data_IF_341107373777
#
_entry.id   IF_341107373777
#
_cell.length_a   1.000
_cell.length_b   1.000
_cell.length_c   1.000
_cell.angle_alpha   90.00
_cell.angle_beta   90.00
_cell.angle_gamma   90.00
#
_symmetry.space_group_name_H-M   'P 1'
#
loop_
_entity.id
_entity.type
_entity.pdbx_description
1 polymer ?
#
# COMPACT_ATOMS: atom_id res chain seq x y z
N UNK A 1 -19.41 -39.99 -22.53
CA UNK A 1 -18.20 -38.89 -22.68
C UNK A 1 -18.74 -37.67 -22.61
N UNK A 2 -18.61 -36.53 -21.33
CA UNK A 2 -19.32 -35.41 -21.03
C UNK A 2 -18.92 -34.67 -22.13
N UNK A 3 -19.72 -33.81 -22.43
CA UNK A 3 -19.30 -32.96 -22.93
C UNK A 3 -18.66 -31.81 -22.19
N UNK A 4 -17.36 -31.38 -22.55
CA UNK A 4 -16.78 -30.59 -21.46
C UNK A 4 -16.89 -29.20 -21.66
N UNK A 5 -17.53 -28.65 -19.80
CA UNK A 5 -18.15 -26.97 -20.07
C UNK A 5 -17.48 -26.27 -20.78
N UNK A 6 -18.08 -25.76 -21.90
CA UNK A 6 -17.98 -24.28 -22.65
C UNK A 6 -18.53 -23.03 -21.95
N UNK A 7 -17.33 -22.45 -21.25
CA UNK A 7 -18.04 -21.44 -20.70
C UNK A 7 -18.41 -19.92 -21.48
N UNK A 8 -20.10 -20.13 -21.70
CA UNK A 8 -20.17 -18.79 -23.15
C UNK A 8 -20.04 -17.50 -22.55
N UNK A 9 -19.80 -16.76 -23.60
CA UNK A 9 -19.28 -15.44 -23.53
C UNK A 9 -19.91 -14.61 -22.80
N UNK A 10 -20.85 -14.67 -22.53
CA UNK A 10 -21.91 -13.60 -21.69
C UNK A 10 -21.28 -14.16 -20.10
N UNK A 11 -20.91 -15.12 -19.88
CA UNK A 11 -20.02 -15.11 -18.57
C UNK A 11 -19.28 -14.69 -18.80
N UNK A 12 -18.50 -15.01 -20.02
CA UNK A 12 -16.88 -14.15 -19.43
C UNK A 12 -17.27 -12.75 -19.51
N UNK A 13 -18.93 -11.88 -19.99
CA UNK A 13 -19.10 -10.64 -19.35
C UNK A 13 -19.24 -10.55 -18.03
N UNK A 14 -20.19 -11.19 -17.85
CA UNK A 14 -20.61 -10.98 -16.48
C UNK A 14 -19.51 -10.80 -15.02
N UNK A 15 -18.20 -11.93 -15.30
CA UNK A 15 -17.06 -11.88 -14.81
C UNK A 15 -16.48 -10.06 -14.73
N UNK A 16 -16.31 -9.92 -16.46
CA UNK A 16 -15.69 -8.78 -16.42
C UNK A 16 -15.86 -7.32 -16.02
N UNK A 17 -17.52 -7.13 -16.38
CA UNK A 17 -18.44 -6.28 -15.30
C UNK A 17 -18.76 -6.02 -14.55
N UNK A 18 -18.90 -7.45 -13.27
CA UNK A 18 -19.12 -7.42 -12.08
C UNK A 18 -18.43 -7.86 -11.05
N UNK A 19 -16.96 -8.33 -11.54
CA UNK A 19 -16.13 -8.83 -10.72
C UNK A 19 -14.89 -7.81 -9.74
N UNK A 20 -15.47 -7.94 -8.37
CA UNK A 20 -14.89 -6.98 -7.63
C UNK A 20 -13.44 -7.18 -7.60
N UNK A 21 -13.19 -8.54 -7.48
CA UNK A 21 -11.35 -8.97 -7.27
C UNK A 21 -10.49 -8.01 -8.79
N UNK A 22 -11.29 -8.15 -9.91
CA UNK A 22 -10.58 -7.66 -11.34
C UNK A 22 -10.71 -5.99 -11.27
N UNK A 23 -11.86 -5.31 -10.68
CA UNK A 23 -11.76 -3.84 -10.64
C UNK A 23 -11.28 -3.38 -9.52
N UNK A 24 -11.04 -4.28 -7.97
CA UNK A 24 -10.18 -3.78 -7.16
C UNK A 24 -8.50 -3.97 -7.96
N UNK A 25 -8.32 -4.96 -8.35
CA UNK A 25 -6.86 -4.90 -8.84
C UNK A 25 -6.42 -3.80 -10.34
N UNK A 26 -7.66 -3.76 -10.96
CA UNK A 26 -6.70 -2.47 -11.90
C UNK A 26 -7.21 -1.36 -11.04
N UNK A 27 -8.08 -0.91 -10.30
CA UNK A 27 -7.93 0.13 -9.39
C UNK A 27 -6.42 0.55 -8.42
N UNK A 28 -6.01 -0.60 -7.69
CA UNK A 28 -4.96 -0.97 -7.16
C UNK A 28 -3.81 -0.48 -7.83
N UNK A 29 -3.54 -1.09 -9.29
CA UNK A 29 -2.62 -0.43 -10.26
C UNK A 29 -2.77 0.82 -10.44
N UNK A 30 -3.90 1.11 -11.11
CA UNK A 30 -3.64 2.42 -11.90
C UNK A 30 -3.50 3.33 -10.40
N UNK A 31 -3.92 3.44 -9.52
CA UNK A 31 -3.44 4.17 -8.39
C UNK A 31 -1.84 4.21 -7.48
N UNK A 32 -1.61 2.89 -7.96
CA UNK A 32 -0.31 2.90 -7.85
C UNK A 32 0.75 3.41 -8.85
N UNK A 33 0.65 3.34 -10.47
CA UNK A 33 1.06 4.41 -11.04
C UNK A 33 1.00 5.84 -11.25
N UNK A 34 0.00 5.87 -10.71
CA UNK A 34 -0.23 7.94 -10.30
C UNK A 34 0.40 7.85 -9.41
N UNK A 35 0.93 7.72 -8.21
CA UNK A 35 1.24 7.88 -7.06
C UNK A 35 2.85 7.72 -7.22
N UNK A 36 3.04 6.68 -7.94
CA UNK A 36 4.85 6.39 -8.39
C UNK A 36 4.91 7.58 -9.48
N UNK A 37 4.15 8.14 -10.08
CA UNK A 37 4.84 9.16 -11.09
C UNK A 37 4.82 10.58 -9.95
N UNK A 38 3.80 10.78 -9.55
CA UNK A 38 3.57 11.79 -8.36
C UNK A 38 4.84 11.55 -7.49
N UNK A 39 5.04 11.01 -6.68
CA UNK A 39 5.93 10.82 -6.53
C UNK A 39 7.64 10.29 -6.11
N UNK A 40 7.96 10.83 -7.51
CA UNK A 40 9.56 10.73 -8.03
C UNK A 40 10.25 12.33 -7.94
N UNK A 41 10.11 13.43 -7.52
CA UNK A 41 10.76 14.20 -6.81
C UNK A 41 11.33 14.26 -5.72
N UNK A 42 10.36 13.53 -4.59
CA UNK A 42 10.79 12.57 -3.30
C UNK A 42 11.87 11.28 -3.65
N UNK A 43 11.72 10.92 -4.67
CA UNK A 43 12.67 9.80 -4.89
C UNK A 43 12.22 8.39 -3.91
N UNK A 44 10.79 8.14 -4.12
CA UNK A 44 10.31 7.28 -3.22
C UNK A 44 9.19 6.19 -4.46
N UNK A 45 8.83 5.67 -4.17
CA UNK A 45 7.46 4.61 -4.82
C UNK A 45 6.08 5.07 -3.81
N UNK A 46 4.89 4.65 -4.19
CA UNK A 46 3.90 4.62 -3.39
C UNK A 46 4.16 3.48 -2.57
N UNK A 47 4.32 2.36 -2.08
CA UNK A 47 4.77 1.28 -1.39
C UNK A 47 5.47 2.07 -0.61
N UNK A 48 6.73 2.25 -1.34
CA UNK A 48 7.86 3.02 -0.12
C UNK A 48 7.23 4.20 0.66
N UNK A 49 6.54 4.61 -0.10
CA UNK A 49 5.67 6.20 0.97
C UNK A 49 4.79 5.60 2.03
N UNK A 50 3.69 4.33 1.47
CA UNK A 50 3.00 3.69 2.33
C UNK A 50 3.93 3.22 3.49
N UNK A 51 4.49 2.58 3.36
CA UNK A 51 5.83 2.04 4.30
C UNK A 51 6.22 2.99 5.22
N UNK A 52 7.11 3.54 4.60
CA UNK A 52 7.23 4.58 5.85
C UNK A 52 6.88 5.70 6.62
N UNK A 53 5.74 5.91 5.75
CA UNK A 53 4.73 6.51 6.77
C UNK A 53 3.87 5.38 7.82
N UNK A 54 3.79 4.38 7.48
CA UNK A 54 3.45 3.04 8.41
C UNK A 54 4.57 3.09 9.68
N UNK A 55 5.93 3.58 9.76
CA UNK A 55 6.71 4.07 10.80
C UNK A 55 6.50 4.58 11.12
N UNK A 56 5.83 6.01 10.89
CA UNK A 56 5.39 7.19 11.81
C UNK A 56 5.07 7.11 12.78
N UNK A 57 5.57 6.23 14.42
CA UNK A 57 4.66 6.00 15.67
C UNK A 57 5.61 6.73 16.59
N UNK A 58 4.75 7.17 18.02
CA UNK A 58 5.33 7.57 18.90
C UNK A 58 6.02 6.56 19.37
N UNK A 59 6.29 5.14 19.20
CA UNK A 59 7.38 4.35 19.56
C UNK A 59 7.52 3.22 18.07
N UNK A 60 8.64 2.75 17.84
CA UNK A 60 8.77 1.99 16.57
C UNK A 60 8.19 0.67 17.09
N UNK A 61 7.11 0.68 15.74
CA UNK A 61 6.41 -1.06 15.74
C UNK A 61 7.02 -1.91 15.77
N UNK A 62 6.57 -3.41 15.95
CA UNK A 62 7.25 -4.39 15.69
C UNK A 62 7.03 -4.61 14.48
N UNK A 63 7.14 -5.80 13.38
CA UNK A 63 7.43 -6.15 12.49
C UNK A 63 5.42 -6.12 11.89
N UNK A 64 4.86 -7.57 12.74
CA UNK A 64 3.87 -7.87 12.52
C UNK A 64 2.78 -6.84 12.49
N UNK A 65 2.17 -5.88 13.26
CA UNK A 65 1.51 -5.14 12.65
C UNK A 65 1.57 -4.12 11.79
N UNK A 66 2.64 -4.25 10.99
CA UNK A 66 3.49 -3.51 10.12
C UNK A 66 3.31 -3.99 8.86
N UNK A 67 3.27 -5.60 9.04
CA UNK A 67 2.86 -6.32 7.87
C UNK A 67 1.28 -6.52 7.80
N UNK A 68 0.41 -6.52 9.08
CA UNK A 68 -0.90 -6.44 8.84
C UNK A 68 -1.82 -5.23 7.92
N UNK A 69 -0.83 -4.24 8.55
CA UNK A 69 -1.30 -2.46 7.95
C UNK A 69 -1.37 -2.43 6.25
N UNK A 70 0.07 -2.98 6.05
CA UNK A 70 0.21 -3.28 4.55
C UNK A 70 -0.38 -4.30 3.84
N UNK A 71 -1.45 -5.20 4.68
CA UNK A 71 -1.39 -6.46 3.81
C UNK A 71 -0.36 -6.76 3.03
N UNK A 72 0.96 -7.22 4.39
CA UNK A 72 2.02 -8.14 3.50
C UNK A 72 2.31 -8.93 4.30
N UNK A 73 2.68 -9.98 3.89
CA UNK A 73 3.37 -11.14 4.77
C UNK A 73 4.80 -10.34 5.16
N UNK A 74 5.23 -11.36 6.23
CA UNK A 74 6.61 -11.14 6.63
C UNK A 74 7.43 -10.99 5.61
N UNK A 75 7.74 -11.87 4.47
CA UNK A 75 8.76 -12.21 3.44
C UNK A 75 8.91 -10.67 2.53
N UNK A 76 7.89 -10.56 2.53
CA UNK A 76 7.61 -9.07 1.23
C UNK A 76 7.64 -8.00 2.19
N UNK A 77 7.00 -8.19 3.15
CA UNK A 77 7.64 -6.54 4.31
C UNK A 77 9.30 -6.85 4.02
N UNK A 78 9.86 -7.80 4.51
CA UNK A 78 11.45 -7.92 4.63
C UNK A 78 12.24 -6.97 3.33
N UNK A 79 11.66 -7.83 2.11
CA UNK A 79 12.02 -7.49 0.95
C UNK A 79 11.94 -5.95 0.74
N UNK A 80 10.70 -5.51 0.98
CA UNK A 80 10.64 -4.13 1.03
C UNK A 80 11.41 -2.81 1.82
N UNK A 81 11.59 -3.82 3.16
CA UNK A 81 12.62 -2.86 4.03
C UNK A 81 13.87 -2.42 3.62
N UNK A 82 14.76 -3.68 2.86
CA UNK A 82 15.73 -3.90 2.42
C UNK A 82 16.25 -2.28 1.85
N UNK A 83 15.67 -2.48 0.58
CA UNK A 83 16.05 -0.90 0.21
C UNK A 83 16.04 0.49 0.41
N UNK A 84 15.12 0.60 1.97
CA UNK A 84 15.30 1.63 2.72
C UNK A 84 16.15 1.59 3.76
N UNK A 85 16.28 0.74 4.17
CA UNK A 85 17.84 0.10 5.40
C UNK A 85 18.40 0.46 4.51
N UNK A 86 18.96 -0.12 3.12
CA UNK A 86 20.35 0.41 2.57
C UNK A 86 20.63 2.02 2.14
N UNK A 87 19.16 2.62 2.20
CA UNK A 87 19.26 4.34 1.81
C UNK A 87 19.29 4.82 3.26
N UNK A 88 19.23 4.28 4.33
CA UNK A 88 19.73 5.01 5.63
C UNK A 88 17.79 5.52 6.22
N UNK A 89 16.89 5.66 5.55
CA UNK A 89 15.68 5.81 5.85
C UNK A 89 15.00 4.64 6.80
N UNK A 90 15.12 3.69 6.69
CA UNK A 90 15.04 3.32 8.46
C UNK A 90 16.12 2.06 9.14
N UNK A 91 15.76 1.91 10.01
CA UNK A 91 16.39 1.09 10.92
C UNK A 91 15.66 0.02 11.44
N UNK A 92 15.91 -1.45 11.61
CA UNK A 92 15.65 -2.62 12.28
C UNK A 92 16.67 -2.69 13.03
N UNK A 93 16.01 -2.55 14.36
CA UNK A 93 16.57 -3.29 16.20
C UNK A 93 16.02 -3.89 16.56
N UNK A 94 16.56 -4.61 17.80
CA UNK A 94 16.18 -5.80 18.48
C UNK A 94 15.22 -5.25 19.44
N UNK A 95 14.05 -6.11 19.34
CA UNK A 95 12.76 -5.50 19.98
C UNK A 95 13.17 -5.51 22.37
N UNK A 96 13.30 -3.91 22.83
CA UNK A 96 14.16 -4.46 24.31
C UNK A 96 13.18 -5.76 24.97
N UNK A 97 11.58 -5.73 24.82
CA UNK A 97 10.87 -6.53 25.56
C UNK A 97 10.88 -8.05 24.63
N UNK A 98 11.60 -8.27 24.01
CA UNK A 98 11.62 -9.77 23.08
C UNK A 98 12.28 -9.78 22.73
N UNK A 99 13.79 -10.64 22.81
CA UNK A 99 15.24 -11.11 22.22
C UNK A 99 14.84 -11.57 20.67
N UNK A 100 13.34 -12.22 20.24
CA UNK A 100 13.45 -12.70 18.82
C UNK A 100 13.01 -11.45 18.23
N UNK A 101 12.17 -10.68 19.08
CA UNK A 101 11.96 -9.43 18.21
C UNK A 101 12.20 -8.66 17.39
N UNK A 102 11.60 -7.69 16.32
CA UNK A 102 12.32 -6.67 16.03
C UNK A 102 11.47 -5.54 15.88
N UNK A 103 12.11 -4.55 15.73
CA UNK A 103 11.52 -3.29 15.78
C UNK A 103 11.98 -2.26 14.40
N UNK A 104 10.90 -1.31 14.22
CA UNK A 104 11.13 -0.76 12.78
C UNK A 104 11.20 0.82 12.86
N UNK A 105 12.44 1.29 12.67
CA UNK A 105 12.46 2.80 13.35
C UNK A 105 12.40 3.39 11.95
N UNK A 106 11.66 4.56 11.69
CA UNK A 106 11.94 5.43 10.76
C UNK A 106 12.66 6.54 11.45
N UNK A 107 14.08 6.93 10.17
CA UNK A 107 14.84 7.80 10.98
C UNK A 107 14.81 9.28 10.41
N UNK A 108 15.56 9.83 11.18
CA UNK A 108 15.50 11.10 10.58
C UNK A 108 15.34 11.76 8.98
N UNK A 109 16.59 10.91 8.48
CA UNK A 109 16.14 11.34 7.04
C UNK A 109 15.08 10.43 6.37
N UNK A 110 14.58 9.48 6.60
CA UNK A 110 13.33 8.74 6.54
C UNK A 110 12.25 9.70 6.47
N UNK A 111 12.27 10.63 7.52
CA UNK A 111 11.52 11.32 8.07
C UNK A 111 11.78 12.86 7.08
N UNK A 112 12.54 13.16 6.54
CA UNK A 112 13.10 14.19 5.43
C UNK A 112 12.69 14.08 4.40
N UNK A 113 12.38 12.70 3.88
CA UNK A 113 11.96 12.29 2.66
C UNK A 113 9.95 12.19 2.81
N UNK A 114 9.81 11.98 3.73
CA UNK A 114 8.42 11.97 4.33
C UNK A 114 7.78 13.67 4.08
N UNK A 115 8.36 13.78 4.60
CA UNK A 115 8.72 15.80 4.02
C UNK A 115 7.89 16.35 3.21
N UNK A 116 9.14 16.01 2.28
CA UNK A 116 8.71 15.78 0.91
C UNK A 116 7.98 15.53 0.22
N UNK A 117 7.95 13.95 0.48
CA UNK A 117 6.04 13.24 -0.09
C UNK A 117 4.58 13.87 0.20
N UNK A 118 4.78 13.75 1.74
CA UNK A 118 3.54 14.14 2.20
C UNK A 118 2.40 14.84 1.75
N UNK A 119 3.16 16.59 1.36
CA UNK A 119 2.70 17.30 0.48
C UNK A 119 2.14 17.09 -1.16
N UNK A 120 3.23 16.45 -1.54
CA UNK A 120 2.68 15.84 -2.97
C UNK A 120 1.62 14.60 -3.14
N UNK A 121 1.61 13.66 -2.32
CA UNK A 121 1.04 12.81 -1.90
C UNK A 121 -0.85 13.72 -1.64
N UNK A 122 -0.89 14.31 -0.81
CA UNK A 122 -2.35 14.97 -0.55
C UNK A 122 -2.91 16.07 -1.62
N UNK A 123 -1.93 16.76 -2.34
CA UNK A 123 -2.14 16.87 -3.79
C UNK A 123 -3.04 15.99 -4.64
N UNK A 124 -2.23 15.06 -4.75
CA UNK A 124 -2.68 14.14 -5.77
C UNK A 124 -3.61 13.04 -5.31
N UNK A 125 -3.73 13.06 -4.06
CA UNK A 125 -4.27 12.11 -3.60
C UNK A 125 -6.21 12.76 -3.52
N UNK A 126 -6.09 14.45 -3.42
CA UNK A 126 -6.97 14.92 -3.54
C UNK A 126 -8.14 15.03 -4.91
N UNK A 127 -7.00 15.13 -6.04
CA UNK A 127 -7.52 14.95 -7.32
C UNK A 127 -7.90 13.86 -8.35
N UNK A 128 -7.58 12.53 -7.23
CA UNK A 128 -7.89 10.93 -7.27
C UNK A 128 -9.34 11.63 -6.66
N UNK A 129 -9.68 11.75 -5.51
CA UNK A 129 -11.32 12.09 -4.56
C UNK A 129 -12.06 12.32 -5.91
N UNK A 130 -11.70 13.82 -6.37
CA UNK A 130 -12.50 14.34 -7.40
C UNK A 130 -12.75 13.63 -8.75
N UNK A 131 -12.37 11.97 -8.60
CA UNK A 131 -12.41 11.86 -10.54
C UNK A 131 -14.14 10.95 -9.68
N UNK A 132 -13.84 10.11 -8.51
CA UNK A 132 -14.78 9.09 -8.09
C UNK A 132 -16.09 9.28 -7.99
N UNK A 133 -16.43 8.75 -8.57
CA UNK A 133 -17.61 9.22 -9.31
C UNK A 133 -19.27 9.48 -8.54
N UNK A 134 -19.06 8.40 -7.46
CA UNK A 134 -20.40 8.43 -6.38
C UNK A 134 -20.22 9.40 -5.37
N UNK A 135 -19.32 10.75 -5.72
CA UNK A 135 -18.94 11.89 -4.53
C UNK A 135 -19.04 11.56 -3.07
N UNK A 136 -18.82 10.14 -3.01
CA UNK A 136 -18.50 10.15 -1.25
C UNK A 136 -16.85 8.87 -1.37
N UNK A 137 -16.04 9.37 -1.42
CA UNK A 137 -14.40 9.12 -1.09
C UNK A 137 -14.66 7.32 0.06
N UNK A 138 -15.35 8.60 1.36
CA UNK A 138 -15.15 8.08 2.45
C UNK A 138 -16.38 6.54 2.69
N UNK A 139 -17.01 6.50 1.73
CA UNK A 139 -18.05 5.19 1.46
C UNK A 139 -17.15 4.50 0.78
N UNK A 140 -16.21 5.17 -0.28
CA UNK A 140 -15.34 3.90 -0.81
C UNK A 140 -14.21 3.51 0.05
N UNK A 141 -14.36 4.11 0.69
CA UNK A 141 -12.69 3.55 1.55
C UNK A 141 -13.50 2.66 2.71
N UNK A 142 -14.71 3.00 3.26
CA UNK A 142 -15.85 1.87 4.40
C UNK A 142 -15.88 0.43 3.44
N UNK A 143 -16.49 0.78 2.33
CA UNK A 143 -16.47 -0.66 1.58
C UNK A 143 -15.33 -1.36 1.07
N UNK A 144 -14.06 -0.77 1.52
CA UNK A 144 -12.99 -1.66 1.17
C UNK A 144 -12.28 -2.20 2.28
N UNK A 145 -12.67 -1.33 3.26
CA UNK A 145 -11.88 -2.19 4.44
C UNK A 145 -13.19 -3.27 5.10
N UNK A 146 -14.54 -3.18 4.65
CA UNK A 146 -15.02 -4.04 5.08
C UNK A 146 -15.04 -5.40 3.89
N UNK A 147 -13.84 -5.46 2.92
CA UNK A 147 -13.39 -6.73 2.30
C UNK A 147 -12.57 -7.10 2.80
N UNK A 148 -11.81 -6.86 3.96
CA UNK A 148 -10.32 -7.47 4.61
C UNK A 148 -9.28 -6.43 5.07
#
# INVERSE_FOLDING_TARGET
MSNAGVIPFSTTLLVRDSCLCLHAQRAARALARLFDNALKPAGITNGQFSLLISLNRPEPPPMGPVANLLAMDRTTLTAALKPLERRGLVRIEPDPKDKRGKRLRLTPEGMAVLAVAFPIWEQTHAEVETKIGSGDPGRLRRDLIDLG
#
